data_IF_279809970228
#
_entry.id   IF_279809970228
#
_cell.length_a   1.000
_cell.length_b   1.000
_cell.length_c   1.000
_cell.angle_alpha   90.00
_cell.angle_beta   90.00
_cell.angle_gamma   90.00
#
_symmetry.space_group_name_H-M   'P 1'
#
loop_
_entity.id
_entity.type
_entity.pdbx_description
1 polymer ?
#
# COMPACT_ATOMS: atom_id res chain seq x y z
N UNK A 1 -29.29 15.23 -20.19
CA UNK A 1 -27.92 15.11 -19.05
C UNK A 1 -28.98 15.52 -17.56
N UNK A 2 -28.82 14.61 -16.63
CA UNK A 2 -29.85 14.68 -15.33
C UNK A 2 -28.56 15.25 -14.31
N UNK A 3 -28.90 16.66 -13.83
CA UNK A 3 -27.59 17.29 -13.14
C UNK A 3 -27.87 16.40 -11.47
N UNK A 4 -28.98 15.96 -11.23
CA UNK A 4 -29.19 15.63 -9.62
C UNK A 4 -28.85 14.52 -9.94
N UNK A 5 -28.36 13.41 -10.76
CA UNK A 5 -28.14 12.15 -10.92
C UNK A 5 -29.64 10.92 -10.99
N UNK A 6 -29.18 10.08 -11.57
CA UNK A 6 -30.68 8.95 -12.04
C UNK A 6 -30.89 8.38 -10.43
N UNK A 7 -30.19 8.38 -9.62
CA UNK A 7 -30.68 7.86 -8.00
C UNK A 7 -29.86 6.29 -8.09
N UNK A 8 -29.77 6.38 -9.49
CA UNK A 8 -28.70 4.68 -9.18
C UNK A 8 -27.41 4.69 -8.50
N UNK A 9 -27.02 4.15 -7.31
CA UNK A 9 -26.07 3.61 -6.54
C UNK A 9 -25.03 2.97 -7.07
N UNK A 10 -23.46 2.94 -7.30
CA UNK A 10 -22.50 2.10 -7.57
C UNK A 10 -21.93 1.70 -6.31
N UNK A 11 -21.27 0.47 -6.65
CA UNK A 11 -20.74 0.09 -5.38
C UNK A 11 -19.13 0.14 -6.24
N UNK A 12 -18.27 0.04 -5.30
CA UNK A 12 -16.61 0.20 -5.64
C UNK A 12 -15.74 -0.74 -4.65
N UNK A 13 -15.30 -2.21 -4.91
CA UNK A 13 -14.66 -2.99 -4.31
C UNK A 13 -13.61 -3.42 -4.87
N UNK A 14 -12.17 -3.57 -3.60
CA UNK A 14 -11.07 -4.17 -3.67
C UNK A 14 -10.45 -5.15 -2.78
N UNK A 15 -10.55 -6.11 -3.83
CA UNK A 15 -9.93 -7.49 -2.85
C UNK A 15 -8.55 -7.75 -2.82
N UNK A 16 -7.81 -8.28 -2.22
CA UNK A 16 -6.15 -8.84 -2.65
C UNK A 16 -6.21 -9.82 -1.27
N UNK A 17 -5.76 -10.91 -2.74
CA UNK A 17 -5.07 -12.16 -1.60
C UNK A 17 -4.00 -12.79 -1.82
N UNK A 18 -3.31 -12.90 -0.98
CA UNK A 18 -1.88 -12.59 -0.93
C UNK A 18 -0.95 -13.99 -0.07
N UNK A 19 -0.25 -15.36 -1.01
CA UNK A 19 0.21 -15.46 -0.27
C UNK A 19 2.18 -15.17 0.34
N UNK A 20 2.60 -15.68 0.96
CA UNK A 20 3.81 -15.18 1.20
C UNK A 20 5.00 -16.35 1.71
N UNK A 21 5.97 -16.33 1.68
CA UNK A 21 7.17 -17.12 1.46
C UNK A 21 8.08 -16.18 1.88
N UNK A 22 8.94 -16.68 3.67
CA UNK A 22 10.11 -15.99 3.81
C UNK A 22 10.94 -17.22 4.59
N UNK A 23 12.13 -16.87 4.18
CA UNK A 23 13.28 -17.65 4.99
C UNK A 23 14.89 -16.87 5.54
N UNK A 24 14.92 -17.36 6.55
CA UNK A 24 16.64 -16.69 7.00
C UNK A 24 17.19 -17.59 5.94
N UNK A 25 18.05 -16.84 5.21
CA UNK A 25 19.15 -17.96 4.59
C UNK A 25 20.46 -18.06 5.26
N UNK A 26 20.63 -16.84 6.29
CA UNK A 26 21.89 -16.33 7.12
C UNK A 26 21.10 -16.36 8.33
N UNK A 27 22.26 -16.53 9.84
CA UNK A 27 22.10 -16.04 11.05
C UNK A 27 21.68 -14.24 10.69
N UNK A 28 21.91 -13.46 10.05
CA UNK A 28 21.75 -12.24 9.62
C UNK A 28 21.00 -11.67 8.56
N UNK A 29 20.70 -12.46 7.60
CA UNK A 29 19.74 -12.54 6.36
C UNK A 29 18.52 -13.00 6.36
N UNK A 30 17.92 -12.83 5.90
CA UNK A 30 16.43 -12.64 5.32
C UNK A 30 16.06 -12.50 4.25
N UNK A 31 15.00 -13.28 3.52
CA UNK A 31 14.48 -12.98 2.29
C UNK A 31 13.67 -13.80 2.13
N UNK A 32 12.13 -12.88 1.66
CA UNK A 32 10.94 -12.96 1.34
C UNK A 32 10.51 -12.47 -0.12
N UNK A 33 9.28 -13.14 -0.33
CA UNK A 33 8.66 -13.53 -1.70
C UNK A 33 7.47 -13.44 -1.34
N UNK A 34 6.26 -13.01 -2.12
CA UNK A 34 4.72 -12.39 -1.74
C UNK A 34 4.27 -13.03 -2.88
N UNK A 35 3.57 -13.32 -3.01
CA UNK A 35 2.45 -13.44 -4.43
C UNK A 35 1.10 -12.93 -4.37
N UNK A 36 0.47 -12.30 -4.74
CA UNK A 36 -0.65 -11.70 -4.70
C UNK A 36 -1.60 -11.64 -6.03
N UNK A 37 -2.92 -11.92 -5.92
CA UNK A 37 -4.11 -11.85 -6.81
C UNK A 37 -4.98 -10.89 -6.36
N UNK A 38 -5.04 -9.41 -7.24
CA UNK A 38 -5.65 -7.86 -6.99
C UNK A 38 -6.80 -8.26 -7.99
N UNK A 39 -8.01 -7.89 -7.05
CA UNK A 39 -9.27 -7.55 -8.05
C UNK A 39 -9.64 -6.75 -7.60
N UNK A 40 -10.35 -4.81 -8.60
CA UNK A 40 -10.70 -4.06 -8.57
C UNK A 40 -11.89 -4.57 -9.03
N UNK A 41 -13.28 -4.20 -8.59
CA UNK A 41 -14.36 -4.21 -9.02
C UNK A 41 -15.25 -3.01 -8.82
N UNK A 42 -15.37 -1.95 -10.45
CA UNK A 42 -16.54 -0.76 -10.07
C UNK A 42 -17.79 -1.06 -10.91
N UNK A 43 -18.57 -1.18 -9.77
CA UNK A 43 -19.71 -1.35 -10.55
C UNK A 43 -20.23 -2.58 -11.75
N UNK A 44 -20.13 -3.13 -13.06
CA UNK A 44 -20.30 -4.12 -13.36
C UNK A 44 -18.95 -4.50 -14.41
N UNK A 45 -17.88 -3.59 -13.73
CA UNK A 45 -16.62 -3.71 -13.98
C UNK A 45 -15.72 -4.09 -13.51
N UNK A 46 -15.01 -5.29 -13.53
CA UNK A 46 -14.07 -5.71 -13.24
C UNK A 46 -12.12 -5.60 -13.61
N UNK A 47 -11.28 -5.90 -12.84
CA UNK A 47 -9.76 -5.32 -12.94
C UNK A 47 -9.03 -6.85 -11.97
N UNK A 48 -8.49 -7.80 -13.13
CA UNK A 48 -7.48 -7.83 -12.29
C UNK A 48 -6.54 -8.48 -12.70
N UNK A 49 -5.39 -9.02 -11.61
CA UNK A 49 -3.76 -8.52 -11.94
C UNK A 49 -3.06 -9.60 -10.70
N UNK A 50 -2.31 -10.25 -11.57
CA UNK A 50 -1.15 -10.66 -10.24
C UNK A 50 0.13 -10.13 -10.00
N UNK A 51 0.44 -10.14 -9.32
CA UNK A 51 1.76 -9.07 -8.71
C UNK A 51 2.30 -9.87 -7.55
N UNK A 52 3.94 -9.52 -7.57
CA UNK A 52 4.42 -10.15 -6.62
C UNK A 52 5.80 -9.43 -6.39
N UNK A 53 5.68 -9.17 -4.41
CA UNK A 53 6.69 -8.52 -3.69
C UNK A 53 7.78 -9.42 -3.15
N UNK A 54 8.43 -8.55 -3.77
CA UNK A 54 10.21 -9.42 -2.91
C UNK A 54 11.30 -8.12 -1.99
N UNK A 55 11.27 -8.70 -0.92
CA UNK A 55 12.19 -8.11 0.24
C UNK A 55 13.21 -9.01 0.87
N UNK A 56 14.42 -8.06 1.09
CA UNK A 56 15.54 -8.85 1.46
C UNK A 56 15.64 -8.17 3.21
N UNK A 57 15.97 -8.72 4.58
CA UNK A 57 16.39 -7.91 5.47
C UNK A 57 18.14 -8.17 5.90
N UNK A 58 18.62 -7.11 6.23
CA UNK A 58 20.24 -7.32 7.24
C UNK A 58 20.49 -6.89 8.23
N UNK A 59 20.14 -7.71 9.21
CA UNK A 59 20.82 -7.60 10.82
C UNK A 59 22.18 -7.72 10.48
N UNK A 60 22.64 -6.39 11.43
CA UNK A 60 24.21 -6.23 11.48
C UNK A 60 24.94 -6.68 12.19
N UNK A 61 26.08 -6.87 12.62
CA UNK A 61 26.71 -7.36 13.90
C UNK A 61 26.90 -6.39 14.83
N UNK A 62 26.83 -4.75 14.49
CA UNK A 62 26.66 -3.65 15.53
C UNK A 62 26.07 -3.69 15.91
N UNK A 63 24.99 -4.13 17.24
CA UNK A 63 24.19 -3.25 18.00
C UNK A 63 22.70 -2.96 17.52
N UNK A 64 21.79 -4.29 16.56
CA UNK A 64 20.43 -3.99 16.09
C UNK A 64 20.41 -3.26 15.13
N UNK A 65 21.41 -2.87 14.08
CA UNK A 65 21.10 -1.95 13.14
C UNK A 65 20.60 -3.09 11.73
N UNK A 66 19.24 -2.76 11.41
CA UNK A 66 18.73 -3.59 10.69
C UNK A 66 18.62 -2.73 9.05
N UNK A 67 18.76 -3.24 7.96
CA UNK A 67 18.84 -2.68 6.98
C UNK A 67 17.89 -3.57 6.22
N UNK A 68 16.26 -2.97 5.43
CA UNK A 68 15.37 -3.60 4.77
C UNK A 68 15.65 -3.29 3.45
N UNK A 69 15.26 -3.84 2.39
CA UNK A 69 14.61 -3.31 1.03
C UNK A 69 13.63 -4.35 0.55
N UNK A 70 12.57 -3.36 -0.32
CA UNK A 70 11.58 -4.38 -0.85
C UNK A 70 11.26 -3.81 -2.06
N UNK A 71 10.61 -4.05 -3.43
CA UNK A 71 10.25 -3.99 -4.42
C UNK A 71 8.78 -4.62 -4.12
N UNK A 72 7.92 -3.90 -4.74
CA UNK A 72 6.27 -4.21 -4.28
C UNK A 72 5.19 -4.31 -5.18
N UNK A 73 4.70 -4.61 -6.07
CA UNK A 73 3.62 -4.70 -6.70
C UNK A 73 4.20 -4.80 -8.07
N UNK A 74 5.29 -5.78 -8.32
CA UNK A 74 5.68 -6.26 -9.44
C UNK A 74 4.73 -7.19 -10.06
N UNK A 75 4.53 -6.56 -11.53
CA UNK A 75 3.28 -7.18 -12.06
C UNK A 75 2.90 -7.03 -13.12
N UNK A 76 1.37 -7.21 -13.65
CA UNK A 76 1.05 -7.35 -15.14
C UNK A 76 0.41 -6.25 -15.35
N UNK A 77 -0.71 -5.29 -16.07
CA UNK A 77 -1.45 -4.02 -16.15
C UNK A 77 -2.78 -4.59 -15.17
N UNK A 78 -3.34 -3.84 -14.88
CA UNK A 78 -4.77 -4.08 -14.59
C UNK A 78 -5.66 -3.18 -15.88
N UNK A 79 -7.02 -3.88 -16.32
CA UNK A 79 -7.43 -3.44 -17.84
C UNK A 79 -8.83 -3.72 -17.18
N UNK A 80 -9.76 -2.80 -16.93
CA UNK A 80 -11.04 -2.94 -16.45
C UNK A 80 -12.08 -3.62 -17.82
N UNK A 81 -13.02 -4.45 -17.66
CA UNK A 81 -13.56 -5.38 -18.36
C UNK A 81 -14.78 -5.33 -17.62
N UNK A 82 -15.92 -5.57 -18.74
CA UNK A 82 -17.49 -5.86 -18.48
C UNK A 82 -18.54 -5.03 -18.94
N UNK A 83 -19.72 -5.58 -18.53
CA UNK A 83 -21.08 -5.19 -18.71
C UNK A 83 -20.79 -3.36 -19.50
N UNK A 84 -20.07 -2.69 -18.75
CA UNK A 84 -20.06 -1.21 -18.95
C UNK A 84 -19.17 -1.01 -20.17
N UNK A 85 -18.63 -1.67 -20.36
CA UNK A 85 -17.78 -1.51 -21.80
C UNK A 85 -18.63 -1.68 -23.39
N UNK A 86 -19.39 -2.57 -23.04
CA UNK A 86 -20.63 -2.93 -24.25
C UNK A 86 -21.17 -1.65 -24.56
N UNK A 87 -21.30 -1.76 -26.38
CA UNK A 87 -21.71 -0.86 -27.11
C UNK A 87 -22.45 -1.41 -28.13
N UNK A 88 -23.46 -0.91 -28.59
CA UNK A 88 -23.68 -1.28 -30.18
C UNK A 88 -23.46 -0.39 -31.18
N UNK A 89 -22.61 -0.75 -31.90
CA UNK A 89 -21.80 -0.52 -33.24
C UNK A 89 -22.28 -0.62 -34.79
N UNK A 90 -23.16 0.85 -35.15
CA UNK A 90 -23.49 0.50 -36.64
C UNK A 90 -22.07 0.36 -37.49
N UNK A 91 -21.85 -0.51 -38.88
CA UNK A 91 -21.21 -0.10 -39.47
C UNK A 91 -20.84 0.95 -40.53
N UNK A 92 -22.01 1.21 -40.84
CA UNK A 92 -21.99 2.27 -41.55
C UNK A 92 -23.39 2.81 -41.63
N UNK A 93 -23.75 3.69 -41.07
CA UNK A 93 -24.55 5.00 -40.36
C UNK A 93 -25.66 5.79 -41.78
N UNK A 94 -24.85 5.41 -43.31
CA UNK A 94 -25.69 5.56 -43.95
C UNK A 94 -26.53 4.79 -44.79
N UNK A 95 -26.24 3.37 -44.36
CA UNK A 95 -26.93 2.44 -45.16
C UNK A 95 -28.00 1.54 -44.19
N UNK A 96 -29.60 2.47 -44.39
CA UNK A 96 -30.15 1.77 -44.04
C UNK A 96 -30.89 0.45 -43.78
N UNK A 97 -30.87 -0.22 -42.99
CA UNK A 97 -31.41 -1.75 -43.12
C UNK A 97 -30.27 -2.56 -43.03
N UNK A 98 -29.30 -2.16 -42.97
CA UNK A 98 -27.91 -3.57 -42.75
C UNK A 98 -28.16 -3.66 -41.14
N UNK A 99 -27.04 -4.45 -40.87
CA UNK A 99 -26.57 -4.55 -39.33
C UNK A 99 -26.11 -3.68 -38.29
N UNK A 100 -27.40 -2.94 -38.11
CA UNK A 100 -26.99 -1.38 -37.03
C UNK A 100 -26.91 -2.38 -35.55
N UNK A 101 -26.48 -3.23 -35.25
CA UNK A 101 -26.18 -3.87 -33.96
C UNK A 101 -25.26 -4.86 -33.73
N UNK A 102 -24.02 -4.81 -33.94
CA UNK A 102 -23.47 -5.06 -33.62
C UNK A 102 -22.61 -4.95 -32.11
N UNK A 103 -22.58 -6.06 -31.12
CA UNK A 103 -21.88 -6.00 -30.26
C UNK A 103 -20.36 -5.70 -30.13
N UNK A 104 -20.11 -4.48 -29.54
CA UNK A 104 -19.00 -4.39 -29.74
C UNK A 104 -18.55 -4.26 -28.39
N UNK A 105 -17.20 -4.37 -27.65
CA UNK A 105 -16.65 -3.75 -26.56
C UNK A 105 -15.26 -2.57 -26.77
N UNK A 106 -15.82 -1.41 -25.69
CA UNK A 106 -14.86 -0.78 -26.11
C UNK A 106 -13.33 -1.17 -25.01
N UNK A 107 -12.45 -1.09 -25.95
CA UNK A 107 -10.91 -1.40 -25.12
C UNK A 107 -10.62 -0.86 -24.26
N UNK A 108 -10.63 -0.37 -23.20
CA UNK A 108 -10.15 0.46 -21.90
C UNK A 108 -8.63 0.15 -22.20
N UNK A 109 -8.06 1.52 -21.44
CA UNK A 109 -6.68 1.25 -21.93
C UNK A 109 -6.21 1.08 -20.35
N UNK A 110 -5.20 -0.05 -20.52
CA UNK A 110 -4.86 -1.17 -18.93
C UNK A 110 -3.90 0.07 -18.88
N UNK A 111 -4.00 -0.02 -16.91
CA UNK A 111 -2.34 0.53 -15.83
C UNK A 111 -1.96 -0.29 -15.21
N UNK A 112 -0.24 -0.22 -15.17
CA UNK A 112 0.17 -0.61 -14.34
C UNK A 112 -0.09 -0.24 -12.79
N UNK A 113 0.28 -1.44 -12.00
CA UNK A 113 -0.30 -1.36 -10.42
C UNK A 113 1.53 -0.46 -9.94
N UNK A 114 0.60 0.49 -8.67
CA UNK A 114 1.71 1.45 -8.33
C UNK A 114 3.20 -0.08 -8.04
N UNK A 115 4.31 -0.01 -8.70
CA UNK A 115 5.22 -0.33 -8.24
C UNK A 115 5.92 0.54 -7.65
N UNK A 116 6.65 0.14 -6.29
CA UNK A 116 7.34 0.94 -5.64
C UNK A 116 8.49 0.06 -4.55
N UNK A 117 9.66 1.02 -5.05
CA UNK A 117 10.95 0.44 -4.52
C UNK A 117 11.40 0.82 -3.19
N UNK A 118 11.47 0.31 -2.24
CA UNK A 118 11.45 0.88 -0.59
C UNK A 118 13.25 0.38 0.03
N UNK A 119 13.76 1.39 0.62
CA UNK A 119 14.95 1.23 1.25
C UNK A 119 14.98 1.66 2.64
N UNK A 120 15.49 0.53 3.53
CA UNK A 120 15.07 1.60 4.51
C UNK A 120 16.22 1.07 5.61
N UNK A 121 16.65 1.30 7.23
CA UNK A 121 17.43 1.51 8.03
C UNK A 121 16.68 1.53 9.18
N UNK A 122 17.00 0.80 10.28
CA UNK A 122 16.66 0.96 11.77
C UNK A 122 17.62 0.48 12.37
N UNK A 123 17.69 0.91 14.05
CA UNK A 123 18.34 0.53 14.85
C UNK A 123 17.69 1.06 16.09
N UNK A 124 17.52 -0.15 17.32
CA UNK A 124 17.45 0.24 18.39
C UNK A 124 18.64 0.52 19.33
N UNK A 125 18.07 2.02 19.64
CA UNK A 125 19.00 2.93 20.61
C UNK A 125 19.18 2.93 22.21
N UNK A 126 17.91 2.03 22.42
CA UNK A 126 17.71 1.47 23.98
C UNK A 126 17.02 0.20 23.56
N UNK A 127 17.69 -0.94 24.15
CA UNK A 127 17.10 -2.10 24.32
C UNK A 127 17.35 -2.60 25.06
N UNK A 128 16.70 -2.78 26.55
CA UNK A 128 17.00 -3.40 27.73
C UNK A 128 15.59 -4.15 27.76
N UNK A 129 15.43 -4.91 29.52
CA UNK A 129 14.51 -5.95 29.63
C UNK A 129 12.89 -5.10 29.96
N UNK A 130 12.99 -3.52 30.08
CA UNK A 130 11.41 -2.94 29.87
C UNK A 130 11.12 -2.41 29.21
N UNK A 131 12.87 -1.52 28.63
CA UNK A 131 12.66 -0.13 27.59
C UNK A 131 13.27 -0.86 26.65
N UNK A 132 12.67 -0.43 25.00
CA UNK A 132 13.19 -0.24 23.94
C UNK A 132 12.77 0.89 22.94
N UNK A 133 13.55 1.72 22.66
CA UNK A 133 13.72 2.67 21.47
C UNK A 133 14.18 2.31 20.29
N UNK A 134 13.42 2.47 19.38
CA UNK A 134 13.62 1.68 17.96
C UNK A 134 13.60 3.43 16.97
N UNK A 135 14.68 3.69 16.29
CA UNK A 135 14.46 4.74 15.54
C UNK A 135 14.76 4.10 14.10
N UNK A 136 13.90 4.52 12.99
CA UNK A 136 14.14 4.19 11.87
C UNK A 136 13.64 5.12 10.79
N UNK A 137 14.63 4.72 9.52
CA UNK A 137 14.35 6.08 8.21
C UNK A 137 13.99 5.22 6.85
N UNK A 138 12.99 5.33 6.03
CA UNK A 138 13.41 4.74 5.06
C UNK A 138 13.06 5.92 3.90
N UNK A 139 13.77 5.26 2.76
CA UNK A 139 13.62 6.21 1.28
C UNK A 139 12.53 5.43 0.63
N UNK A 140 11.61 5.96 -0.33
CA UNK A 140 10.46 5.76 -1.04
C UNK A 140 10.25 5.76 -2.38
N UNK A 141 10.59 4.80 -3.81
CA UNK A 141 10.16 5.30 -4.91
C UNK A 141 9.34 4.66 -5.47
N UNK A 142 8.50 5.61 -5.17
CA UNK A 142 7.06 4.73 -6.19
C UNK A 142 7.53 5.04 -7.79
N UNK A 143 6.87 4.74 -8.64
CA UNK A 143 6.91 4.64 -10.02
C UNK A 143 5.73 5.47 -10.76
N UNK A 144 4.37 5.90 -9.74
CA UNK A 144 3.63 6.91 -10.36
C UNK A 144 3.29 8.19 -9.30
N UNK A 145 4.42 8.18 -8.18
CA UNK A 145 4.06 9.46 -7.31
C UNK A 145 5.48 9.93 -7.10
N UNK A 146 5.71 11.31 -6.59
CA UNK A 146 7.32 11.71 -5.94
C UNK A 146 7.46 10.80 -5.10
N UNK A 147 9.13 10.75 -4.58
CA UNK A 147 9.49 10.11 -3.87
C UNK A 147 9.86 10.83 -2.25
N UNK A 148 9.84 10.23 -1.75
CA UNK A 148 9.67 10.11 0.13
C UNK A 148 10.29 9.71 0.91
N UNK A 149 10.59 10.39 1.93
CA UNK A 149 11.26 10.22 3.12
C UNK A 149 10.89 9.84 4.05
N UNK A 150 10.73 8.65 4.91
CA UNK A 150 10.01 8.47 6.22
C UNK A 150 10.91 8.79 7.13
N UNK A 151 10.63 9.16 8.42
CA UNK A 151 11.47 9.48 9.50
C UNK A 151 10.42 8.53 10.19
N UNK A 152 10.91 7.67 11.70
CA UNK A 152 9.82 7.22 12.69
C UNK A 152 11.06 6.73 13.50
N UNK A 153 10.01 6.77 14.90
CA UNK A 153 10.73 6.62 15.95
C UNK A 153 9.39 5.26 16.72
N UNK A 154 9.69 4.33 17.71
CA UNK A 154 8.85 3.33 18.16
C UNK A 154 9.28 3.04 19.73
N UNK A 155 8.71 3.56 20.80
CA UNK A 155 8.92 2.93 21.98
C UNK A 155 8.09 2.49 22.46
N UNK A 156 8.83 1.06 23.13
CA UNK A 156 8.20 -0.29 23.78
C UNK A 156 8.01 -0.36 24.74
N UNK A 157 7.26 -0.82 25.99
CA UNK A 157 7.34 -0.72 26.89
C UNK A 157 7.21 -2.49 27.29
N UNK A 158 8.01 -3.22 28.25
CA UNK A 158 7.80 -4.51 28.65
C UNK A 158 7.70 -5.67 27.63
N UNK A 159 7.92 -4.91 26.09
CA UNK A 159 7.13 -6.18 25.02
C UNK A 159 6.13 -6.20 24.43
N UNK A 160 4.79 -5.46 25.33
CA UNK A 160 3.88 -5.31 25.57
C UNK A 160 3.10 -4.00 25.14
N UNK A 161 3.32 -2.89 25.44
CA UNK A 161 3.31 -1.78 24.75
C UNK A 161 4.07 -1.16 23.77
N UNK A 162 3.19 -0.62 23.04
CA UNK A 162 4.43 0.62 22.06
C UNK A 162 3.59 2.18 21.87
N UNK A 163 4.51 2.85 21.67
CA UNK A 163 3.81 4.31 21.12
C UNK A 163 4.76 4.24 19.85
N UNK A 164 4.27 5.14 18.84
CA UNK A 164 5.00 5.34 17.74
C UNK A 164 4.66 6.48 17.00
N UNK A 165 5.71 7.72 16.33
CA UNK A 165 5.62 8.85 15.81
C UNK A 165 6.33 8.69 14.67
N UNK A 166 6.05 9.30 13.12
CA UNK A 166 6.49 9.45 12.14
C UNK A 166 6.25 10.31 11.39
N UNK A 167 7.19 10.75 10.92
CA UNK A 167 6.80 12.19 9.69
C UNK A 167 7.25 11.47 8.55
N UNK A 168 6.93 11.98 7.43
CA UNK A 168 7.03 11.72 6.02
C UNK A 168 7.52 13.31 5.04
N UNK A 169 8.65 13.34 4.68
CA UNK A 169 8.81 14.18 3.57
C UNK A 169 9.24 13.85 2.48
N UNK A 170 8.02 14.42 1.47
CA UNK A 170 7.81 14.42 -0.29
C UNK A 170 8.79 15.21 -0.59
N UNK A 171 9.49 14.71 -1.54
CA UNK A 171 10.20 15.50 -2.26
C UNK A 171 9.60 15.58 -3.87
N UNK A 172 9.48 17.32 -3.62
CA UNK A 172 8.76 17.93 -4.87
C UNK A 172 9.58 18.57 -6.11
N UNK A 173 9.13 18.50 -7.37
CA UNK A 173 10.18 19.22 -8.06
C UNK A 173 9.97 20.58 -7.99
N UNK A 174 10.44 21.62 -8.37
CA UNK A 174 11.04 22.38 -8.14
C UNK A 174 9.73 23.67 -9.24
N UNK A 175 8.92 23.44 -9.75
CA UNK A 175 7.83 23.62 -10.60
C UNK A 175 6.43 24.10 -10.02
N UNK A 176 6.55 23.17 -8.80
CA UNK A 176 5.06 23.56 -7.90
C UNK A 176 5.13 24.72 -6.92
N UNK A 177 3.62 25.56 -7.11
CA UNK A 177 3.30 26.48 -6.10
C UNK A 177 3.81 25.96 -4.89
N UNK A 178 4.44 27.68 -3.99
CA UNK A 178 5.09 26.99 -2.70
C UNK A 178 4.00 26.53 -2.27
N UNK A 179 2.50 27.13 -1.74
CA UNK A 179 1.52 26.94 -0.62
C UNK A 179 1.55 25.51 -0.62
N UNK A 180 1.33 24.53 -1.84
CA UNK A 180 1.10 23.36 -1.99
C UNK A 180 2.21 22.56 -1.47
N UNK A 181 3.40 23.14 -1.74
CA UNK A 181 4.07 22.21 -0.75
C UNK A 181 4.76 22.04 0.45
N UNK A 182 4.18 22.83 1.42
CA UNK A 182 3.84 22.81 3.15
C UNK A 182 2.85 21.57 2.89
N UNK A 183 1.69 21.47 2.05
CA UNK A 183 0.43 20.72 3.00
C UNK A 183 0.61 19.42 2.55
N UNK A 184 2.08 19.11 1.49
CA UNK A 184 2.41 17.55 0.78
C UNK A 184 3.04 17.10 1.78
N UNK A 185 4.55 18.24 2.63
CA UNK A 185 5.75 17.97 2.88
C UNK A 185 5.42 17.62 4.32
N UNK A 186 4.67 17.56 4.77
CA UNK A 186 4.36 17.36 6.09
C UNK A 186 3.12 16.85 6.77
N UNK A 187 3.65 15.13 6.90
CA UNK A 187 2.26 14.07 7.17
C UNK A 187 2.73 13.90 8.24
N UNK A 188 1.87 13.62 9.57
CA UNK A 188 2.64 13.21 10.50
C UNK A 188 1.82 12.02 10.90
N UNK A 189 2.18 11.13 11.32
CA UNK A 189 1.66 10.24 11.91
C UNK A 189 2.08 9.81 13.27
N UNK A 190 0.90 9.09 14.34
CA UNK A 190 0.97 8.77 15.49
C UNK A 190 0.38 7.34 15.25
N UNK A 191 0.59 6.57 16.57
CA UNK A 191 0.08 5.23 16.69
C UNK A 191 0.68 4.58 18.10
N UNK A 192 -0.65 3.52 18.63
CA UNK A 192 -0.45 2.51 19.80
C UNK A 192 -0.49 1.13 19.13
N UNK A 193 0.29 0.32 19.70
CA UNK A 193 0.46 -0.77 19.62
C UNK A 193 0.17 -1.68 21.03
N UNK A 194 -0.62 -3.02 21.33
CA UNK A 194 -0.86 -3.79 21.93
C UNK A 194 -0.18 -5.10 21.63
N UNK A 195 0.69 -5.86 22.34
CA UNK A 195 1.28 -7.43 21.73
C UNK A 195 1.28 -8.14 23.29
N UNK A 196 0.70 -8.93 22.84
CA UNK A 196 0.17 -10.09 24.21
C UNK A 196 0.43 -11.38 23.90
N UNK A 197 1.74 -12.15 24.21
CA UNK A 197 2.25 -13.34 24.23
C UNK A 197 1.19 -14.58 24.96
N UNK A 198 -0.07 -15.05 24.56
CA UNK A 198 -0.69 -16.43 25.05
C UNK A 198 0.27 -17.46 25.19
N UNK A 199 0.06 -17.83 27.06
CA UNK A 199 1.08 -18.36 27.19
C UNK A 199 0.66 -20.01 26.26
N UNK A 200 1.25 -20.89 26.01
CA UNK A 200 1.34 -22.06 25.06
C UNK A 200 0.24 -21.89 24.29
N UNK A 201 0.02 -20.11 23.81
CA UNK A 201 -0.55 -20.24 22.64
C UNK A 201 -0.21 -19.10 21.54
N UNK A 202 -0.75 -18.89 20.42
CA UNK A 202 -0.62 -17.53 19.45
C UNK A 202 -0.35 -16.49 20.25
N UNK A 203 0.56 -15.49 19.51
CA UNK A 203 1.16 -14.02 19.59
C UNK A 203 -0.06 -13.12 19.22
N UNK A 204 -0.85 -12.07 20.11
CA UNK A 204 -1.93 -11.46 19.33
C UNK A 204 -1.25 -9.69 19.61
N UNK A 205 -0.92 -9.17 18.46
CA UNK A 205 -1.15 -7.77 18.45
C UNK A 205 -1.82 -6.68 17.42
N UNK A 206 -2.10 -6.17 18.22
CA UNK A 206 -2.76 -5.11 17.89
C UNK A 206 -2.57 -3.98 17.82
N UNK A 207 -2.79 -3.05 16.77
CA UNK A 207 -1.75 -1.65 16.69
C UNK A 207 -3.30 -0.63 15.98
N UNK A 208 -3.26 0.58 16.33
CA UNK A 208 -4.03 1.52 15.96
C UNK A 208 -3.13 2.42 15.29
N UNK A 209 -3.42 3.24 14.38
CA UNK A 209 -2.36 4.52 13.88
C UNK A 209 -3.38 5.83 13.09
N UNK A 210 -2.94 6.67 13.33
CA UNK A 210 -3.76 8.28 12.67
C UNK A 210 -2.90 8.37 11.93
N UNK A 211 -2.63 9.12 10.89
CA UNK A 211 -2.00 9.59 9.83
C UNK A 211 -2.83 10.72 9.34
N UNK A 212 -1.81 11.85 9.34
CA UNK A 212 -2.62 13.33 9.08
C UNK A 212 -2.41 13.43 7.45
N UNK A 213 -2.79 13.17 6.04
CA UNK A 213 -3.07 13.43 5.06
C UNK A 213 -3.57 14.54 4.09
N UNK A 214 -3.38 15.69 4.89
CA UNK A 214 -3.36 17.26 4.57
C UNK A 214 -4.37 17.65 4.36
N UNK A 215 -5.00 17.90 3.17
CA UNK A 215 -6.06 18.31 2.70
C UNK A 215 -7.43 16.75 2.56
N UNK A 216 -7.25 15.86 3.03
CA UNK A 216 -7.96 14.88 2.70
C UNK A 216 -7.95 14.36 4.79
N UNK A 217 -7.32 15.55 5.32
CA UNK A 217 -7.81 15.02 6.90
C UNK A 217 -7.39 13.95 7.36
N UNK A 218 -7.52 13.21 8.77
CA UNK A 218 -6.95 12.66 9.46
C UNK A 218 -7.49 10.99 8.99
N UNK A 219 -6.73 9.88 8.61
CA UNK A 219 -7.17 8.69 8.78
C UNK A 219 -6.77 8.03 9.67
N UNK A 220 -7.70 7.21 10.62
CA UNK A 220 -7.36 5.74 11.61
C UNK A 220 -7.28 4.43 10.64
N UNK A 221 -6.45 3.67 11.03
CA UNK A 221 -6.09 2.32 10.24
C UNK A 221 -5.96 1.39 11.40
N UNK A 222 -6.55 0.50 11.70
CA UNK A 222 -6.40 -0.90 12.90
C UNK A 222 -6.01 -1.52 12.23
N UNK A 223 -4.98 -2.75 12.44
CA UNK A 223 -4.40 -4.14 12.41
C UNK A 223 -4.72 -5.35 13.33
N UNK A 224 -4.48 -6.01 13.16
CA UNK A 224 -4.85 -7.47 13.89
C UNK A 224 -3.75 -8.17 13.41
N UNK A 225 -3.29 -8.93 14.28
CA UNK A 225 -1.84 -9.83 14.02
C UNK A 225 -1.90 -10.67 14.34
N UNK A 226 -2.37 -12.51 14.10
CA UNK A 226 -2.19 -13.56 14.88
C UNK A 226 -0.80 -14.50 14.65
N UNK A 227 -0.29 -14.34 15.68
CA UNK A 227 1.09 -15.91 14.85
C UNK A 227 1.05 -16.55 15.99
N UNK A 228 1.46 -18.11 15.63
CA UNK A 228 1.28 -19.14 15.53
C UNK A 228 2.78 -19.65 16.36
#
# INVERSE_FOLDING_TARGET
>A
QVPEGTGELFEVSNLALATTYARKLTDRFSFGLNIKLVQEKIWHMNANVIAADVGCLFVTKNKGIRIGMSISNFGGKMKLEGYDTERDFDIDETIFGNNDKIDSHLDTQGWPLPLVFRAGISKDVLDDKMHKLTLAGDAIHPNNNYEYLNLGLEYTFMGIGSVRAGQSYVFLEEHEEDDKREEMTNQFTIGAGLNYKIPRGPRIQLDYVVRDFGVLKSVGSYSLNISF
#
